data_IF_324397781238
#
_entry.id   IF_324397781238
#
_cell.length_a   1.000
_cell.length_b   1.000
_cell.length_c   1.000
_cell.angle_alpha   90.00
_cell.angle_beta   90.00
_cell.angle_gamma   90.00
#
_symmetry.space_group_name_H-M   'P 1'
#
loop_
_entity.id
_entity.type
_entity.pdbx_description
1 polymer ?
#
# COMPACT_ATOMS: atom_id res chain seq x y z
N UNK A 1 7.06 19.39 -21.35
CA UNK A 1 5.67 18.59 -20.80
C UNK A 1 6.50 17.61 -20.00
N UNK A 2 6.09 17.20 -18.59
CA UNK A 2 6.42 16.46 -17.81
C UNK A 2 5.56 15.90 -16.96
N UNK A 3 6.18 14.22 -16.95
CA UNK A 3 5.28 13.07 -16.67
C UNK A 3 5.33 13.31 -15.09
N UNK A 4 4.33 13.87 -14.37
CA UNK A 4 3.69 14.09 -12.86
C UNK A 4 3.28 12.24 -12.34
N UNK A 5 4.87 11.83 -11.18
CA UNK A 5 4.39 10.58 -10.65
C UNK A 5 4.66 10.72 -8.89
N UNK A 6 4.18 10.16 -8.60
CA UNK A 6 4.56 9.98 -6.55
C UNK A 6 5.16 8.58 -6.54
N UNK A 7 6.29 8.86 -6.06
CA UNK A 7 7.32 7.67 -5.52
C UNK A 7 6.82 7.26 -3.66
N UNK A 8 6.49 6.18 -3.46
CA UNK A 8 6.00 5.72 -2.41
C UNK A 8 6.52 4.33 -1.99
N UNK A 9 6.93 4.42 -0.66
CA UNK A 9 8.26 3.30 0.02
C UNK A 9 6.70 2.63 1.09
N UNK A 10 5.74 3.32 1.24
CA UNK A 10 4.70 2.66 2.20
C UNK A 10 3.16 2.31 1.32
N UNK A 11 2.45 0.87 1.58
CA UNK A 11 1.32 1.23 0.65
C UNK A 11 0.33 1.89 2.24
N UNK A 12 -0.18 3.37 1.81
CA UNK A 12 -1.25 3.71 2.94
C UNK A 12 -2.60 3.47 1.72
N UNK A 13 -3.18 2.60 3.17
CA UNK A 13 -5.01 2.61 1.72
C UNK A 13 -6.05 3.18 3.65
N UNK A 14 -7.26 3.86 3.31
CA UNK A 14 -7.71 4.10 3.88
C UNK A 14 -8.81 2.89 3.91
N UNK A 15 -9.18 2.99 5.54
CA UNK A 15 -10.63 1.54 5.67
C UNK A 15 -11.53 2.05 5.45
N UNK A 16 -12.51 1.05 4.78
CA UNK A 16 -13.77 0.97 4.33
C UNK A 16 -13.88 1.14 2.70
N UNK A 17 -12.69 1.58 2.01
CA UNK A 17 -12.24 0.87 0.49
C UNK A 17 -11.52 0.54 0.00
N UNK A 18 -9.97 0.64 0.48
CA UNK A 18 -9.40 -0.37 0.28
C UNK A 18 -8.59 -0.92 0.94
N UNK A 19 -8.75 -0.66 2.08
CA UNK A 19 -7.73 -1.14 3.00
C UNK A 19 -8.66 -2.93 3.35
N UNK A 20 -7.54 -4.07 3.64
CA UNK A 20 -7.96 -5.15 3.67
C UNK A 20 -8.57 -5.53 4.89
N UNK A 21 -9.39 -6.07 4.97
CA UNK A 21 -9.85 -6.45 6.74
C UNK A 21 -11.19 -7.50 6.44
N UNK A 22 -10.77 -8.76 6.90
CA UNK A 22 -9.96 -8.86 8.25
C UNK A 22 -8.44 -8.82 7.14
N UNK A 23 -7.37 -9.07 7.64
CA UNK A 23 -6.16 -8.74 7.19
C UNK A 23 -5.68 -10.32 7.51
N UNK A 24 -5.52 -11.06 6.55
CA UNK A 24 -5.26 -12.03 6.19
C UNK A 24 -3.93 -12.68 5.79
N UNK A 25 -2.82 -13.41 6.49
CA UNK A 25 -1.87 -14.39 5.96
C UNK A 25 -1.86 -14.40 4.37
N UNK A 26 -1.17 -14.63 3.53
CA UNK A 26 -1.05 -14.45 1.87
C UNK A 26 -2.64 -14.18 1.38
N UNK A 27 -3.12 -13.55 1.84
CA UNK A 27 -4.24 -13.23 0.89
C UNK A 27 -3.87 -12.37 0.00
N UNK A 28 -4.34 -11.89 -1.16
CA UNK A 28 -4.21 -11.51 -2.06
C UNK A 28 -5.17 -10.46 -2.10
N UNK A 29 -5.18 -9.06 -2.61
CA UNK A 29 -5.61 -8.00 -2.41
C UNK A 29 -5.91 -7.01 -3.86
N UNK A 30 -6.19 -5.97 -4.18
CA UNK A 30 -6.03 -5.19 -4.91
C UNK A 30 -6.73 -3.55 -4.07
N UNK A 31 -5.54 -2.58 -4.69
CA UNK A 31 -5.88 -1.70 -4.25
C UNK A 31 -5.66 -0.31 -5.49
N UNK A 32 -6.79 1.08 -5.72
CA UNK A 32 -6.39 1.82 -6.25
C UNK A 32 -5.44 3.48 -5.78
N UNK A 33 -5.13 3.92 -6.72
CA UNK A 33 -4.77 5.22 -6.18
C UNK A 33 -4.66 6.12 -7.29
N UNK A 34 -5.48 7.11 -7.18
CA UNK A 34 -5.03 8.67 -7.92
C UNK A 34 -3.81 9.16 -8.45
N UNK A 35 -3.74 9.28 -9.81
CA UNK A 35 -2.11 9.52 -10.28
C UNK A 35 -1.04 8.18 -10.46
N UNK A 36 -0.40 8.73 -11.34
CA UNK A 36 1.14 7.43 -11.34
C UNK A 36 1.71 7.35 -10.01
N UNK A 37 1.47 6.20 -9.58
CA UNK A 37 2.80 6.30 -8.33
C UNK A 37 3.75 4.98 -8.85
N UNK A 38 4.86 5.48 -8.40
CA UNK A 38 6.13 4.40 -8.35
C UNK A 38 6.23 3.82 -7.32
N UNK A 39 5.92 2.70 -6.99
CA UNK A 39 5.87 1.62 -5.97
C UNK A 39 7.13 0.21 -6.06
N UNK A 40 7.85 -0.02 -5.26
CA UNK A 40 8.73 -1.10 -5.36
C UNK A 40 7.86 -2.57 -5.57
N UNK A 41 8.45 -3.34 -6.72
CA UNK A 41 7.45 -4.56 -6.30
C UNK A 41 8.61 -5.52 -6.23
N UNK A 42 7.74 -6.59 -5.99
CA UNK A 42 8.78 -7.98 -5.23
C UNK A 42 9.26 -7.72 -3.76
N UNK A 43 8.95 -6.65 -3.31
CA UNK A 43 9.69 -6.09 -2.20
C UNK A 43 8.81 -6.07 -0.73
N UNK A 44 8.89 -6.58 0.78
CA UNK A 44 7.98 -5.92 1.00
C UNK A 44 7.78 -4.68 1.79
N UNK A 45 6.73 -3.85 1.45
CA UNK A 45 6.11 -2.47 2.45
C UNK A 45 5.36 -2.43 3.22
N UNK A 46 5.20 -1.82 4.23
CA UNK A 46 4.39 -1.31 5.04
C UNK A 46 2.84 -1.12 4.36
N UNK A 47 1.76 -1.75 5.19
CA UNK A 47 0.55 -1.58 4.87
C UNK A 47 0.25 -0.59 6.24
N UNK A 48 -0.52 0.58 5.87
CA UNK A 48 -0.73 1.77 6.77
C UNK A 48 -1.84 2.80 6.31
N UNK A 49 -2.50 2.64 7.50
CA UNK A 49 -3.69 2.94 7.05
C UNK A 49 -3.96 4.49 7.35
N UNK A 50 -5.21 5.92 7.38
CA UNK A 50 -5.29 7.00 7.60
C UNK A 50 -4.66 7.44 8.84
N UNK A 51 -4.68 6.84 9.98
CA UNK A 51 -4.17 7.34 10.97
C UNK A 51 -1.86 7.18 10.97
N UNK A 52 -1.37 6.56 9.93
CA UNK A 52 -0.30 6.61 9.53
C UNK A 52 0.52 5.07 10.39
N UNK A 53 -0.56 4.35 11.05
CA UNK A 53 -0.40 3.35 11.90
C UNK A 53 -0.34 1.88 10.51
N UNK A 54 1.22 1.40 10.86
CA UNK A 54 0.86 -0.01 10.00
C UNK A 54 1.05 -1.23 10.99
N UNK A 55 0.18 -2.15 10.21
CA UNK A 55 -0.47 -3.54 10.63
C UNK A 55 0.26 -4.85 9.81
N UNK A 56 1.15 -4.84 8.74
CA UNK A 56 1.27 -5.60 8.02
C UNK A 56 2.19 -5.16 7.44
N UNK A 57 3.33 -6.25 6.62
CA UNK A 57 3.94 -6.40 5.37
C UNK A 57 3.17 -6.98 4.16
N UNK A 58 3.45 -6.21 3.13
CA UNK A 58 2.82 -6.56 1.80
C UNK A 58 3.48 -6.41 1.05
N UNK A 59 3.47 -7.62 -0.11
CA UNK A 59 4.55 -7.54 -1.45
C UNK A 59 3.40 -7.23 -2.66
N UNK A 60 4.36 -6.37 -3.29
CA UNK A 60 3.24 -6.14 -4.29
C UNK A 60 3.72 -6.85 -5.45
N UNK A 61 2.64 -7.44 -6.44
CA UNK A 61 3.63 -8.22 -7.66
C UNK A 61 3.05 -7.40 -8.73
N UNK A 62 1.97 -6.44 -8.82
CA UNK A 62 1.65 -5.74 -10.16
C UNK A 62 1.13 -4.78 -9.43
N UNK A 63 1.44 -4.09 -10.89
CA UNK A 63 1.30 -2.29 -10.76
C UNK A 63 1.19 -1.76 -12.10
N UNK A 64 0.03 -1.18 -12.14
CA UNK A 64 -0.67 -0.60 -13.60
C UNK A 64 -1.14 0.83 -13.85
N UNK A 65 -0.73 1.24 -14.30
CA UNK A 65 -1.18 2.89 -15.17
C UNK A 65 -2.46 2.92 -15.81
N UNK A 66 -3.20 3.61 -15.41
CA UNK A 66 -4.02 3.55 -17.07
C UNK A 66 -4.69 4.93 -16.50
N UNK A 67 -5.22 5.70 -17.28
CA UNK A 67 -6.19 6.62 -16.88
C UNK A 67 -6.25 7.55 -15.59
N UNK A 68 -5.22 7.67 -15.46
CA UNK A 68 -3.98 9.07 -14.39
C UNK A 68 -4.49 8.21 -12.80
N UNK A 69 -4.58 6.69 -13.17
CA UNK A 69 -4.99 5.77 -11.99
C UNK A 69 -3.30 5.10 -11.92
N UNK A 70 -3.35 4.48 -10.34
CA UNK A 70 -2.37 3.19 -10.42
C UNK A 70 -3.05 2.18 -10.10
N UNK A 71 -3.21 1.24 -10.69
CA UNK A 71 -4.05 -0.31 -9.55
C UNK A 71 -2.82 -1.30 -9.70
N UNK A 72 -3.09 -1.58 -8.11
CA UNK A 72 -1.74 -2.54 -7.22
C UNK A 72 -2.71 -3.43 -6.79
N UNK A 73 -1.96 -5.03 -7.52
CA UNK A 73 -2.07 -6.04 -7.01
C UNK A 73 -1.10 -6.57 -5.75
N UNK A 74 -1.76 -7.07 -5.00
CA UNK A 74 -0.37 -6.98 -3.61
C UNK A 74 -0.75 -8.57 -2.81
N UNK A 75 -0.08 -8.97 -1.85
CA UNK A 75 -0.64 -9.67 -1.09
C UNK A 75 0.25 -9.26 0.53
N UNK A 76 -0.74 -9.98 1.78
CA UNK A 76 0.08 -10.02 2.50
C UNK A 76 1.01 -10.42 3.42
N UNK A 77 2.21 -10.50 3.33
CA UNK A 77 3.40 -10.99 3.57
C UNK A 77 3.89 -11.28 4.81
N UNK A 78 3.39 -10.47 6.11
CA UNK A 78 3.56 -10.26 7.45
C UNK A 78 3.00 -9.91 8.08
N UNK A 79 2.01 -9.71 9.13
CA UNK A 79 0.93 -9.58 10.30
C UNK A 79 1.56 -8.89 11.17
N UNK A 80 1.63 -7.21 11.67
CA UNK A 80 2.59 -7.09 12.90
C UNK A 80 1.02 -7.38 14.31
N UNK A 81 2.06 -8.25 15.23
CA UNK A 81 1.52 -8.09 16.73
C UNK A 81 0.43 -6.98 17.35
N UNK A 82 1.15 -5.71 17.35
CA UNK A 82 0.40 -4.72 17.39
C UNK A 82 0.89 -3.58 16.05
N UNK A 83 -0.06 -2.94 16.34
CA UNK A 83 0.00 -1.63 15.43
C UNK A 83 0.65 -0.88 15.52
N UNK A 84 2.16 0.01 15.14
CA UNK A 84 2.64 1.02 15.38
C UNK A 84 3.38 1.98 14.25
N UNK A 85 2.76 3.47 14.42
CA UNK A 85 3.10 4.65 13.85
C UNK A 85 4.84 4.69 13.31
N UNK A 86 4.20 4.96 11.97
CA UNK A 86 5.37 5.15 10.46
C UNK A 86 5.51 6.63 11.06
N UNK A 87 5.22 7.47 11.40
CA UNK A 87 5.32 8.71 11.40
C UNK A 87 6.24 8.96 12.66
N UNK A 88 7.52 9.88 12.62
CA UNK A 88 8.40 9.82 13.52
C UNK A 88 7.59 11.53 13.87
N UNK A 89 7.13 11.88 15.26
CA UNK A 89 6.59 13.32 15.61
C UNK A 89 8.00 14.02 15.77
N UNK A 90 8.02 15.38 14.90
CA UNK A 90 8.97 15.90 14.94
C UNK A 90 8.36 17.08 16.37
#
# INVERSE_FOLDING_TARGET
MGMPCQVNSILKLARGQDFPEPLLLNASHQAIKSGYRIIPLDVPLPLVDEAWLAYADVIIHQLVWQDNTTTLSFTINRLYETPFSVKIEE
#
